data_IF_135224479320
#
_entry.id   IF_135224479320
#
_cell.length_a   1.000
_cell.length_b   1.000
_cell.length_c   1.000
_cell.angle_alpha   90.00
_cell.angle_beta   90.00
_cell.angle_gamma   90.00
#
_symmetry.space_group_name_H-M   'P 1'
#
loop_
_entity.id
_entity.type
_entity.pdbx_description
1 polymer ?
#
# COMPACT_ATOMS: atom_id res chain seq x y z
N UNK A 1 -12.30 -13.67 0.16
CA UNK A 1 -13.66 -12.75 -0.16
C UNK A 1 -14.17 -11.86 1.64
N UNK A 2 -13.46 -10.84 1.81
CA UNK A 2 -13.26 -9.67 2.67
C UNK A 2 -13.87 -8.87 2.81
N UNK A 3 -14.97 -8.94 2.05
CA UNK A 3 -15.11 -7.42 1.93
C UNK A 3 -16.02 -6.88 3.34
N UNK A 4 -15.10 -5.84 4.06
CA UNK A 4 -15.38 -4.98 5.48
C UNK A 4 -16.85 -4.60 4.59
N UNK A 5 -17.90 -5.34 6.01
CA UNK A 5 -18.66 -4.65 6.24
C UNK A 5 -19.06 -3.97 7.65
N UNK A 6 -17.96 -3.03 8.43
CA UNK A 6 -17.38 -2.49 9.25
C UNK A 6 -17.61 -0.76 8.82
N UNK A 7 -18.91 -0.59 9.02
CA UNK A 7 -19.23 1.10 8.48
C UNK A 7 -17.85 2.12 8.96
N UNK A 8 -16.57 1.55 8.99
CA UNK A 8 -15.74 3.14 9.41
C UNK A 8 -14.99 3.26 7.82
N UNK A 9 -14.08 4.00 7.72
CA UNK A 9 -13.36 4.45 6.26
C UNK A 9 -11.84 3.35 6.47
N UNK A 10 -11.42 2.96 5.10
CA UNK A 10 -10.45 2.32 5.17
C UNK A 10 -9.21 2.66 5.67
N UNK A 11 -7.77 2.23 6.21
CA UNK A 11 -7.04 2.49 6.19
C UNK A 11 -6.40 3.58 5.42
N UNK A 12 -6.43 3.91 3.96
CA UNK A 12 -6.06 4.79 3.36
C UNK A 12 -7.07 5.52 3.58
N UNK A 13 -7.67 5.63 3.75
CA UNK A 13 -9.13 6.54 3.34
C UNK A 13 -9.17 7.69 4.86
N UNK A 14 -8.69 6.59 5.66
CA UNK A 14 -9.08 7.35 7.00
C UNK A 14 -7.35 8.21 7.58
N UNK A 15 -6.00 7.73 6.65
CA UNK A 15 -4.97 8.31 6.54
C UNK A 15 -5.16 9.78 5.83
N UNK A 16 -5.83 9.82 4.54
CA UNK A 16 -5.91 10.86 3.87
C UNK A 16 -7.27 11.65 4.31
N UNK A 17 -7.62 11.47 5.62
CA UNK A 17 -8.74 11.90 6.23
C UNK A 17 -10.00 12.21 5.57
N UNK A 18 -10.58 11.67 4.33
CA UNK A 18 -11.83 11.52 3.48
C UNK A 18 -12.63 10.59 3.64
N UNK A 19 -13.85 10.60 3.44
CA UNK A 19 -15.08 10.02 3.18
C UNK A 19 -14.35 8.53 2.29
N UNK A 20 -14.71 6.98 3.12
CA UNK A 20 -14.51 6.07 2.25
C UNK A 20 -15.54 5.68 1.06
N UNK A 21 -15.71 6.09 0.25
CA UNK A 21 -17.30 5.80 -0.87
C UNK A 21 -17.07 3.98 -0.93
N UNK A 22 -18.07 3.87 -1.74
CA UNK A 22 -18.16 2.50 -2.35
C UNK A 22 -17.23 2.58 -3.99
N UNK A 23 -16.74 1.06 -3.79
CA UNK A 23 -15.68 1.13 -5.24
C UNK A 23 -14.00 1.62 -4.92
N UNK A 24 -13.97 2.42 -3.73
CA UNK A 24 -12.96 2.96 -3.19
C UNK A 24 -11.92 1.71 -3.65
N UNK A 25 -11.31 2.04 -4.36
CA UNK A 25 -9.67 0.84 -5.21
C UNK A 25 -8.68 0.76 -3.48
N UNK A 26 -8.64 0.77 -2.47
CA UNK A 26 -7.69 0.99 -1.55
C UNK A 26 -8.66 -0.44 -0.43
N UNK A 27 -9.96 0.11 -0.46
CA UNK A 27 -10.23 -0.62 1.11
C UNK A 27 -10.69 -2.16 0.81
N UNK A 28 -10.33 -2.52 -0.41
CA UNK A 28 -10.36 -4.02 -0.28
C UNK A 28 -8.46 -4.22 0.98
N UNK A 29 -7.31 -3.83 0.67
CA UNK A 29 -5.96 -3.92 0.77
C UNK A 29 -5.88 -3.56 2.31
N UNK A 30 -6.04 -1.89 2.28
CA UNK A 30 -5.90 -1.29 3.42
C UNK A 30 -7.26 -1.40 4.66
N UNK A 31 -6.76 -2.60 6.04
CA UNK A 31 -7.51 -2.37 6.44
C UNK A 31 -7.74 -0.94 7.72
N UNK A 32 -8.66 -1.10 8.39
CA UNK A 32 -8.70 0.25 9.06
C UNK A 32 -7.58 0.66 10.24
N UNK A 33 -6.84 -0.65 11.00
CA UNK A 33 -5.49 -0.84 11.56
C UNK A 33 -4.18 -0.76 11.43
N UNK A 34 -3.78 -1.90 10.82
CA UNK A 34 -2.77 -2.15 10.48
C UNK A 34 -2.43 -1.41 8.89
N UNK A 35 -3.42 -1.33 7.79
CA UNK A 35 -3.82 -0.51 6.86
C UNK A 35 -3.69 0.96 6.86
N UNK A 36 -3.56 1.70 7.71
CA UNK A 36 -3.75 3.05 7.84
C UNK A 36 -1.38 3.04 7.69
N UNK A 37 -1.14 2.41 8.64
CA UNK A 37 0.73 2.78 8.82
C UNK A 37 1.53 2.07 7.39
N UNK A 38 1.06 1.00 6.69
CA UNK A 38 0.96 0.54 5.83
C UNK A 38 1.07 1.65 4.69
N UNK A 39 -0.31 2.34 4.73
CA UNK A 39 -0.81 3.27 3.50
C UNK A 39 -0.22 4.69 3.57
N UNK A 40 0.62 4.95 4.93
CA UNK A 40 1.37 6.24 4.99
C UNK A 40 2.64 5.87 4.12
N UNK A 41 3.47 4.59 4.36
CA UNK A 41 4.52 4.66 3.59
C UNK A 41 4.53 4.38 2.47
N UNK A 42 3.41 3.55 1.62
CA UNK A 42 2.95 3.56 -0.07
C UNK A 42 2.98 5.57 -0.22
N UNK A 43 2.06 6.18 0.47
CA UNK A 43 1.60 7.63 0.11
C UNK A 43 2.68 8.39 0.39
N UNK A 44 3.90 8.24 0.84
CA UNK A 44 5.35 9.17 1.35
C UNK A 44 5.89 8.66 0.10
N UNK A 45 6.36 7.00 -0.25
CA UNK A 45 7.06 6.67 -1.48
C UNK A 45 6.75 6.86 -2.82
N UNK A 46 5.06 6.56 -3.17
CA UNK A 46 4.55 6.75 -4.82
C UNK A 46 3.80 7.96 -4.40
N UNK A 47 3.14 8.13 -4.04
CA UNK A 47 1.80 9.01 -3.54
C UNK A 47 0.25 8.14 -4.10
N UNK A 48 -0.89 8.58 -3.30
CA UNK A 48 -2.27 8.23 -3.29
C UNK A 48 -2.60 7.65 -5.30
N UNK A 49 -2.32 8.91 -6.03
CA UNK A 49 -2.54 9.15 -7.02
C UNK A 49 -1.37 7.89 -7.86
N UNK A 50 -0.49 7.76 -7.52
CA UNK A 50 0.22 6.90 -8.41
C UNK A 50 -0.26 5.46 -8.10
N UNK A 51 0.08 4.91 -6.70
CA UNK A 51 -0.11 3.82 -6.23
C UNK A 51 -1.82 3.36 -6.74
N UNK A 52 -2.87 4.13 -6.67
CA UNK A 52 -4.50 3.89 -7.27
C UNK A 52 -4.71 3.68 -8.87
N UNK A 53 -3.23 4.36 -9.58
CA UNK A 53 -3.20 4.44 -11.00
C UNK A 53 -2.83 2.86 -11.36
N UNK A 54 -1.62 2.46 -10.34
CA UNK A 54 -0.89 1.37 -10.75
C UNK A 54 -1.43 0.31 -10.35
N UNK A 55 -2.39 0.04 -9.24
CA UNK A 55 -3.46 -0.58 -9.07
C UNK A 55 -4.50 -1.15 -10.04
N UNK A 56 -5.35 0.02 -10.74
CA UNK A 56 -6.30 0.24 -11.54
C UNK A 56 -5.93 -0.87 -12.44
N UNK A 57 -4.38 -0.28 -13.45
CA UNK A 57 -3.89 -1.31 -14.13
C UNK A 57 -3.38 -2.87 -14.03
N UNK A 58 -3.72 -2.69 -12.41
CA UNK A 58 -3.72 -4.57 -12.28
C UNK A 58 -4.32 -5.53 -12.31
N UNK A 59 -4.60 -6.59 -13.47
CA UNK A 59 -5.74 -7.58 -13.14
C UNK A 59 -6.57 -7.87 -11.73
N UNK A 60 -7.58 -7.54 -11.07
CA UNK A 60 -8.12 -7.88 -9.84
C UNK A 60 -7.19 -8.72 -9.03
N UNK A 61 -7.24 -9.95 -9.63
CA UNK A 61 -6.53 -11.47 -8.78
C UNK A 61 -4.96 -10.91 -8.06
N UNK A 62 -4.52 -10.16 -9.17
CA UNK A 62 -2.66 -9.82 -8.61
C UNK A 62 -2.94 -8.68 -7.95
N UNK A 63 -3.96 -7.70 -7.18
CA UNK A 63 -3.99 -6.77 -7.03
C UNK A 63 -3.33 -6.82 -5.16
N UNK A 64 -3.72 -7.91 -4.45
CA UNK A 64 -3.73 -8.29 -3.15
C UNK A 64 -2.39 -8.21 -3.26
N UNK A 65 -1.23 -8.74 -4.47
CA UNK A 65 0.00 -9.20 -4.16
C UNK A 65 1.36 -8.02 -4.45
N UNK A 66 0.32 -7.03 -5.40
CA UNK A 66 0.65 -5.90 -5.95
C UNK A 66 1.03 -4.84 -4.93
N UNK A 67 -0.17 -5.14 -3.89
CA UNK A 67 0.05 -4.17 -2.87
C UNK A 67 0.96 -4.40 -1.62
N UNK A 68 1.50 -5.90 -1.28
CA UNK A 68 2.37 -5.94 -0.42
C UNK A 68 3.33 -5.82 -0.90
N UNK A 69 3.72 -6.44 -2.19
CA UNK A 69 5.18 -5.70 -2.68
C UNK A 69 5.25 -3.73 -2.44
N UNK A 70 4.06 -3.27 -2.85
CA UNK A 70 4.21 -1.98 -2.93
C UNK A 70 4.78 -1.31 -1.34
N UNK A 71 3.81 -2.04 -0.71
CA UNK A 71 4.10 -1.76 0.76
C UNK A 71 5.61 -2.05 1.52
N UNK A 72 6.02 -3.53 1.29
CA UNK A 72 7.12 -4.03 1.26
C UNK A 72 8.17 -2.94 0.87
N UNK A 73 8.08 -2.33 -0.52
CA UNK A 73 8.87 -1.72 -1.24
C UNK A 73 9.12 0.16 -0.26
N UNK A 74 8.24 0.27 -0.07
CA UNK A 74 7.70 1.72 0.63
C UNK A 74 8.73 1.40 1.43
N UNK A 75 8.58 0.69 2.59
CA UNK A 75 8.26 0.79 3.67
C UNK A 75 10.05 0.90 4.18
N UNK A 76 10.91 -0.44 2.86
CA UNK A 76 12.04 -0.32 2.80
C UNK A 76 12.68 0.98 2.43
N UNK A 77 12.25 1.43 1.42
CA UNK A 77 12.79 2.96 0.80
C UNK A 77 12.15 3.90 2.51
N UNK A 78 11.43 4.27 2.99
CA UNK A 78 11.12 4.68 4.14
C UNK A 78 12.19 4.28 5.60
N UNK A 79 13.08 3.50 5.77
CA UNK A 79 13.80 3.15 6.27
C UNK A 79 15.32 3.65 5.73
N UNK A 80 15.41 3.19 4.34
CA UNK A 80 16.53 3.82 3.43
C UNK A 80 16.15 4.49 2.04
N UNK A 81 16.17 5.82 2.57
CA UNK A 81 15.43 6.65 1.28
C UNK A 81 16.92 6.41 0.16
N UNK A 82 18.19 5.78 0.58
CA UNK A 82 18.79 6.29 -0.61
C UNK A 82 18.90 4.84 -1.66
N UNK A 83 18.96 3.45 -0.71
CA UNK A 83 18.89 2.49 -1.89
C UNK A 83 17.45 1.62 -1.68
N UNK A 84 16.92 1.85 -0.33
CA UNK A 84 15.29 1.01 0.13
C UNK A 84 15.27 -0.74 0.06
N UNK A 85 14.72 -1.07 -0.69
CA UNK A 85 14.86 -2.63 -1.09
C UNK A 85 16.12 -3.07 -1.94
N UNK A 86 16.83 -2.17 -2.76
CA UNK A 86 17.45 -3.04 -3.54
C UNK A 86 18.99 -2.85 -2.14
N UNK A 87 19.14 -1.92 -1.31
CA UNK A 87 19.83 -2.50 -0.58
C UNK A 87 19.77 -4.04 0.25
N UNK A 88 18.68 -4.62 0.53
CA UNK A 88 18.23 -6.12 0.76
C UNK A 88 19.22 -6.89 -0.80
N UNK A 89 18.56 -6.63 -1.54
CA UNK A 89 19.12 -7.41 -3.39
C UNK A 89 20.94 -7.41 -2.26
N UNK A 90 21.14 -6.19 -2.61
CA UNK A 90 22.79 -6.20 -2.48
C UNK A 90 23.42 -7.15 -1.10
N UNK A 91 22.67 -7.45 -0.43
CA UNK A 91 23.30 -7.82 1.10
C UNK A 91 23.14 -9.51 0.64
N UNK A 92 22.06 -9.56 0.03
CA UNK A 92 21.57 -10.77 -0.09
C UNK A 92 23.04 -11.78 -1.52
N UNK A 93 22.81 -11.07 -2.18
CA UNK A 93 23.84 -11.06 -3.60
C UNK A 93 25.33 -11.60 -2.67
N UNK A 94 25.57 -11.07 -1.83
CA UNK A 94 26.75 -11.08 -1.14
C UNK A 94 26.72 -12.40 -0.05
N UNK A 95 25.88 -13.13 0.17
CA UNK A 95 26.11 -14.09 1.11
C UNK A 95 26.22 -15.50 0.45
#
# INVERSE_FOLDING_TARGET
MSGNNGGGPCGACKFLRRKCVKGCIFAPYFDSDQGMAHFAAVHKVYGASNASKMLQRIPVHKRLDAVVTLCYEALARVRDPVYGCVGHLFTLQQQ
#
